data_IF_853978629089
#
_entry.id   IF_853978629089
#
_cell.length_a   1.000
_cell.length_b   1.000
_cell.length_c   1.000
_cell.angle_alpha   90.00
_cell.angle_beta   90.00
_cell.angle_gamma   90.00
#
_symmetry.space_group_name_H-M   'P 1'
#
loop_
_entity.id
_entity.type
_entity.pdbx_description
1 polymer ?
#
# COMPACT_ATOMS: atom_id res chain seq x y z
N UNK A 1 -4.40 56.48 7.06
CA UNK A 1 -3.48 54.91 6.66
C UNK A 1 -4.68 54.31 6.51
N UNK A 2 -4.55 54.07 5.33
CA UNK A 2 -5.57 53.07 4.01
C UNK A 2 -5.01 51.92 4.47
N UNK A 3 -6.00 51.09 5.60
CA UNK A 3 -5.79 49.77 5.78
C UNK A 3 -5.72 48.71 4.23
N UNK A 4 -3.98 48.05 3.89
CA UNK A 4 -4.02 47.42 2.97
C UNK A 4 -4.84 46.60 2.89
N UNK A 5 -5.81 45.87 2.19
CA UNK A 5 -6.58 44.96 2.14
C UNK A 5 -5.57 43.26 2.55
N UNK A 6 -5.77 42.53 3.41
CA UNK A 6 -4.91 41.47 3.56
C UNK A 6 -5.43 40.78 2.45
N UNK A 7 -4.17 40.01 1.82
CA UNK A 7 -4.46 39.07 0.61
C UNK A 7 -4.97 37.94 1.46
N UNK A 8 -6.57 37.94 1.15
CA UNK A 8 -7.15 36.46 1.04
C UNK A 8 -6.24 35.58 1.11
N UNK A 9 -5.67 34.39 1.19
CA UNK A 9 -5.51 33.61 0.66
C UNK A 9 -6.18 32.42 0.03
N UNK A 10 -6.52 32.24 -1.80
CA UNK A 10 -7.26 31.72 -2.31
C UNK A 10 -7.48 30.22 -1.25
N UNK A 11 -8.98 30.38 -0.93
CA UNK A 11 -9.47 29.12 -0.38
C UNK A 11 -9.20 27.71 -1.19
N UNK A 12 -8.40 26.67 0.09
CA UNK A 12 -8.24 25.96 -0.50
C UNK A 12 -9.17 24.81 -0.98
N UNK A 13 -9.00 24.44 -2.07
CA UNK A 13 -10.09 23.41 -2.45
C UNK A 13 -10.31 22.28 -1.70
N UNK A 14 -11.56 21.78 -1.44
CA UNK A 14 -11.80 20.91 -0.60
C UNK A 14 -11.72 19.69 -1.52
N UNK A 15 -11.79 20.12 -2.76
CA UNK A 15 -11.91 18.36 -3.56
C UNK A 15 -11.12 18.13 -3.52
N UNK A 16 -11.27 16.46 -3.34
CA UNK A 16 -9.78 15.49 -3.14
C UNK A 16 -9.04 15.23 -4.33
N UNK A 17 -9.92 15.37 -5.59
CA UNK A 17 -8.87 15.13 -7.28
C UNK A 17 -8.74 16.99 -7.18
N UNK A 18 -8.57 17.64 -6.90
CA UNK A 18 -8.24 18.97 -7.28
C UNK A 18 -6.53 18.75 -6.88
N UNK A 19 -6.01 19.35 -8.28
CA UNK A 19 -4.67 19.66 -8.64
C UNK A 19 -3.99 20.79 -7.31
N UNK A 20 -5.12 21.81 -6.47
CA UNK A 20 -5.07 22.66 -6.29
C UNK A 20 -4.60 21.96 -4.19
N UNK A 21 -5.27 20.85 -4.05
CA UNK A 21 -5.07 20.67 -2.95
C UNK A 21 -4.10 20.21 -2.23
N UNK A 22 -3.03 20.75 -1.16
CA UNK A 22 -1.97 20.27 -0.56
C UNK A 22 -2.11 18.54 -0.01
N UNK A 23 -2.78 18.57 0.17
CA UNK A 23 -3.03 17.00 0.46
C UNK A 23 -2.99 15.46 -0.49
N UNK A 24 -3.55 16.45 -2.03
CA UNK A 24 -3.07 15.26 -3.13
C UNK A 24 -1.79 15.52 -3.48
N UNK A 25 -1.03 16.54 -3.17
CA UNK A 25 0.74 16.24 -3.58
C UNK A 25 1.26 15.75 -2.64
N UNK A 26 1.10 15.56 -1.10
CA UNK A 26 1.16 15.28 -0.08
C UNK A 26 1.37 13.78 -0.34
N UNK A 27 0.20 13.31 -0.94
CA UNK A 27 -0.03 12.04 -0.75
C UNK A 27 0.81 11.19 -2.18
N UNK A 28 0.61 12.17 -3.00
CA UNK A 28 1.28 11.96 -4.40
C UNK A 28 3.07 11.41 -4.54
N UNK A 29 3.50 12.89 -3.80
CA UNK A 29 4.84 12.97 -3.41
C UNK A 29 5.31 11.43 -2.46
N UNK A 30 4.58 11.35 -1.85
CA UNK A 30 4.93 9.83 -0.86
C UNK A 30 4.84 8.46 -1.39
N UNK A 31 3.53 8.67 -2.07
CA UNK A 31 3.93 7.53 -3.04
C UNK A 31 4.73 7.25 -4.21
N UNK A 32 5.11 8.55 -4.71
CA UNK A 32 6.37 8.54 -5.63
C UNK A 32 7.62 8.23 -5.43
N UNK A 33 8.22 8.69 -3.72
CA UNK A 33 9.56 8.17 -2.90
C UNK A 33 9.26 6.95 -2.68
N UNK A 34 8.40 6.63 -2.45
CA UNK A 34 7.76 4.80 -1.86
C UNK A 34 8.35 3.86 -3.09
N UNK A 35 7.15 4.06 -4.18
CA UNK A 35 7.87 3.52 -5.47
C UNK A 35 8.93 3.74 -6.31
N UNK A 36 9.49 4.48 -5.50
CA UNK A 36 10.96 4.87 -6.35
C UNK A 36 12.11 3.42 -5.26
N UNK A 37 11.96 3.36 -3.76
CA UNK A 37 12.57 2.33 -2.83
C UNK A 37 11.97 1.05 -3.20
N UNK A 38 10.90 0.93 -4.10
CA UNK A 38 10.25 -0.27 -4.72
C UNK A 38 11.25 -0.81 -6.04
N UNK A 39 11.22 0.42 -6.74
CA UNK A 39 11.92 -0.03 -7.76
C UNK A 39 13.56 -0.06 -7.44
N UNK A 40 14.06 0.59 -6.63
CA UNK A 40 15.68 -0.05 -6.21
C UNK A 40 15.69 -1.35 -5.60
N UNK A 41 15.03 -1.77 -4.61
CA UNK A 41 14.96 -3.35 -4.53
C UNK A 41 14.70 -3.77 -5.47
N UNK A 42 13.66 -3.65 -6.50
CA UNK A 42 13.74 -4.53 -7.99
C UNK A 42 15.08 -4.35 -8.40
N UNK A 43 15.94 -3.38 -9.14
CA UNK A 43 16.75 -3.33 -9.61
C UNK A 43 18.12 -3.81 -8.97
N UNK A 44 18.14 -4.03 -7.02
CA UNK A 44 18.81 -4.76 -6.69
C UNK A 44 18.92 -6.67 -6.81
N UNK A 45 17.68 -6.50 -6.58
CA UNK A 45 17.46 -7.90 -6.45
C UNK A 45 17.52 -8.72 -8.19
N UNK A 46 17.78 -7.66 -9.54
CA UNK A 46 18.17 -8.63 -10.45
C UNK A 46 19.65 -7.94 -10.92
N UNK A 47 20.52 -7.04 -9.99
CA UNK A 47 21.74 -7.01 -9.93
C UNK A 47 22.26 -8.05 -9.41
N UNK A 48 22.27 -8.46 -8.41
CA UNK A 48 22.23 -9.82 -7.25
C UNK A 48 22.25 -10.98 -8.25
N UNK A 49 21.13 -10.74 -8.97
CA UNK A 49 20.50 -12.00 -9.74
C UNK A 49 21.70 -12.40 -10.91
N UNK A 50 22.23 -11.37 -11.45
CA UNK A 50 23.36 -11.52 -12.78
C UNK A 50 24.62 -12.04 -11.39
N UNK A 51 25.19 -12.33 -10.94
CA UNK A 51 25.86 -12.70 -9.89
C UNK A 51 26.06 -14.27 -9.56
N UNK A 52 25.28 -14.96 -9.94
CA UNK A 52 24.65 -16.22 -9.82
C UNK A 52 24.32 -17.15 -11.00
N UNK A 53 24.78 -18.23 -11.24
CA UNK A 53 24.48 -19.52 -12.53
C UNK A 53 22.91 -19.55 -12.18
N UNK A 54 22.28 -20.15 -11.33
CA UNK A 54 21.13 -20.23 -10.59
C UNK A 54 20.54 -19.21 -10.01
N UNK A 55 19.21 -19.31 -10.19
CA UNK A 55 18.59 -18.40 -9.52
C UNK A 55 16.99 -19.11 -8.46
N UNK A 56 16.85 -19.25 -7.70
CA UNK A 56 17.53 -19.25 -6.66
C UNK A 56 19.17 -19.42 -6.56
N UNK A 57 19.72 -19.07 -5.80
CA UNK A 57 20.86 -20.14 -5.23
C UNK A 57 20.97 -21.18 -4.94
N UNK A 58 22.06 -22.12 -5.85
CA UNK A 58 22.22 -23.72 -5.70
C UNK A 58 22.23 -24.13 -4.06
N UNK A 59 20.90 -24.61 -3.54
CA UNK A 59 20.65 -25.48 -2.63
C UNK A 59 19.56 -24.79 -1.65
N UNK A 60 19.05 -23.56 -2.37
CA UNK A 60 17.70 -22.72 -1.83
C UNK A 60 16.43 -23.42 -2.15
N UNK A 61 15.63 -23.88 -1.90
CA UNK A 61 14.43 -23.93 -2.10
C UNK A 61 13.60 -23.07 -3.05
N UNK A 62 12.59 -22.65 -3.98
CA UNK A 62 11.93 -22.28 -4.73
C UNK A 62 10.63 -21.56 -3.48
N UNK A 63 10.30 -20.48 -3.12
CA UNK A 63 9.74 -19.97 -2.19
C UNK A 63 8.37 -20.51 -2.73
N UNK A 64 7.85 -20.70 -1.77
CA UNK A 64 5.79 -21.45 -1.36
C UNK A 64 5.58 -20.47 -2.65
N UNK A 65 4.07 -21.12 -3.23
CA UNK A 65 3.31 -20.14 -3.76
C UNK A 65 2.08 -20.22 -3.46
N UNK A 66 1.93 -21.19 -2.03
CA UNK A 66 0.23 -20.91 -1.15
C UNK A 66 -0.16 -19.93 -0.62
N UNK A 67 0.63 -19.78 -0.18
CA UNK A 67 0.48 -18.32 1.17
C UNK A 67 0.45 -17.28 0.78
N UNK A 68 1.19 -16.94 -0.68
CA UNK A 68 2.11 -16.08 -1.50
C UNK A 68 0.63 -15.78 -1.93
N UNK A 69 0.02 -16.32 -2.82
CA UNK A 69 -1.03 -16.14 -3.54
C UNK A 69 -2.29 -15.86 -3.21
N UNK A 70 -2.52 -16.67 -1.93
CA UNK A 70 -3.56 -16.65 -0.80
C UNK A 70 -3.76 -14.68 -0.66
N UNK A 71 -2.33 -14.32 -0.43
CA UNK A 71 -2.13 -12.91 0.26
C UNK A 71 -2.45 -11.87 -0.86
N UNK A 72 -1.62 -12.10 -2.32
CA UNK A 72 -2.06 -11.12 -3.84
C UNK A 72 -3.65 -11.42 -3.71
N UNK A 73 -4.34 -12.35 -3.59
CA UNK A 73 -5.52 -12.71 -3.77
C UNK A 73 -6.66 -11.94 -2.65
N UNK A 74 -6.25 -11.50 -1.74
CA UNK A 74 -6.53 -10.66 -0.56
C UNK A 74 -6.58 -9.17 -1.02
N UNK A 75 -5.33 -9.14 -1.35
CA UNK A 75 -4.77 -7.55 -1.44
C UNK A 75 -5.68 -6.89 -2.85
N UNK A 76 -6.18 -8.22 -3.38
CA UNK A 76 -6.68 -7.30 -5.02
C UNK A 76 -7.90 -7.51 -4.87
N UNK A 77 -8.59 -8.58 -4.11
CA UNK A 77 -10.47 -8.67 -3.44
C UNK A 77 -10.42 -7.18 -2.89
N UNK A 78 -9.27 -6.71 -2.01
CA UNK A 78 -9.71 -5.50 -1.13
C UNK A 78 -9.65 -4.26 -1.93
N UNK A 79 -9.53 -4.67 -3.24
CA UNK A 79 -9.28 -2.83 -3.80
C UNK A 79 -10.75 -2.43 -4.24
N UNK A 80 -11.62 -3.86 -4.30
CA UNK A 80 -13.23 -3.56 -4.37
C UNK A 80 -14.01 -2.80 -3.17
N UNK A 81 -13.93 -3.09 -1.92
CA UNK A 81 -14.72 -3.05 -0.82
C UNK A 81 -13.89 -0.97 -0.59
N UNK A 82 -12.61 -0.69 -1.13
CA UNK A 82 -11.52 0.79 -0.74
C UNK A 82 -12.34 1.16 -2.03
N UNK A 83 -12.66 0.84 -3.23
CA UNK A 83 -13.32 1.39 -4.76
C UNK A 83 -14.45 2.16 -4.41
N UNK A 84 -15.55 1.27 -4.02
CA UNK A 84 -16.87 1.33 -3.27
C UNK A 84 -16.60 2.83 -2.29
N UNK A 85 -15.95 2.20 -0.98
CA UNK A 85 -16.03 3.31 -0.05
C UNK A 85 -15.53 4.82 -0.50
N UNK A 86 -14.51 5.04 -1.39
CA UNK A 86 -14.31 6.10 -2.23
C UNK A 86 -15.27 6.82 -3.14
N UNK A 87 -15.80 5.69 -3.86
CA UNK A 87 -16.79 5.88 -4.27
C UNK A 87 -18.23 6.67 -3.57
N UNK A 88 -18.31 6.23 -2.59
CA UNK A 88 -19.46 6.28 -1.88
C UNK A 88 -18.99 8.02 -0.75
N UNK A 89 -17.24 8.31 -1.27
CA UNK A 89 -17.11 10.09 -0.52
C UNK A 89 -17.11 10.77 -1.32
N UNK A 90 -16.77 10.71 -2.94
CA UNK A 90 -17.19 11.62 -3.68
C UNK A 90 -18.67 11.51 -4.56
N UNK A 91 -19.78 10.63 -3.92
CA UNK A 91 -21.04 11.21 -3.42
C UNK A 91 -21.93 11.61 -2.62
N UNK A 92 -20.77 11.93 -1.52
CA UNK A 92 -21.16 12.64 -0.26
C UNK A 92 -22.19 11.80 0.42
N UNK A 93 -22.06 10.28 0.08
CA UNK A 93 -22.71 9.70 0.53
C UNK A 93 -22.91 9.67 2.29
N UNK A 94 -23.65 8.64 3.11
CA UNK A 94 -23.58 8.51 5.08
C UNK A 94 -22.40 8.25 5.38
N UNK A 95 -21.64 8.66 6.11
CA UNK A 95 -20.49 8.33 7.20
C UNK A 95 -20.36 7.34 7.21
N UNK A 96 -21.37 7.05 7.82
CA UNK A 96 -21.75 5.46 9.15
C UNK A 96 -21.23 4.70 7.81
N UNK A 97 -21.87 4.32 6.69
CA UNK A 97 -21.81 3.48 5.58
C UNK A 97 -20.29 3.28 4.99
N UNK A 98 -19.48 4.80 4.86
CA UNK A 98 -18.39 4.74 4.66
C UNK A 98 -17.51 4.01 5.71
N UNK A 99 -17.51 4.78 6.47
CA UNK A 99 -16.83 3.81 7.95
C UNK A 99 -17.39 2.08 7.98
N UNK A 100 -18.18 1.64 7.91
CA UNK A 100 -18.36 -0.02 7.80
C UNK A 100 -17.59 -0.48 6.80
N UNK A 101 -17.52 0.27 5.49
CA UNK A 101 -16.94 0.02 4.40
C UNK A 101 -15.56 -0.32 4.49
N UNK A 102 -14.62 1.28 4.92
CA UNK A 102 -13.58 1.05 5.71
C UNK A 102 -12.89 0.43 6.68
N UNK A 103 -14.08 -0.38 7.64
CA UNK A 103 -13.87 -1.45 8.68
C UNK A 103 -13.42 -2.66 8.01
N UNK A 104 -14.27 -2.59 6.87
CA UNK A 104 -13.95 -4.18 6.36
C UNK A 104 -12.66 -4.11 5.75
N UNK A 105 -12.09 -2.59 5.03
CA UNK A 105 -11.01 -2.95 3.99
C UNK A 105 -9.58 -3.08 5.24
N UNK A 106 -9.82 -2.44 6.82
CA UNK A 106 -9.10 -2.91 7.40
C UNK A 106 -9.02 -3.84 8.38
N UNK A 107 -10.30 -4.71 7.84
CA UNK A 107 -9.90 -6.41 7.72
C UNK A 107 -9.12 -7.05 6.96
N UNK A 108 -9.23 -6.70 5.93
CA UNK A 108 -8.27 -7.29 4.68
C UNK A 108 -7.00 -7.02 5.13
N UNK A 109 -6.90 -5.80 5.04
CA UNK A 109 -5.37 -5.57 5.51
C UNK A 109 -4.87 -6.23 7.06
N UNK A 110 -5.61 -6.24 7.67
CA UNK A 110 -4.99 -7.40 8.76
C UNK A 110 -5.18 -8.67 8.47
N UNK A 111 -5.57 -9.50 7.88
CA UNK A 111 -5.65 -10.62 7.18
C UNK A 111 -4.63 -11.05 6.24
N UNK A 112 -4.08 -9.70 4.96
CA UNK A 112 -3.00 -9.61 4.32
C UNK A 112 -1.57 -9.67 5.29
N UNK A 113 -2.05 -8.81 6.82
CA UNK A 113 -0.18 -8.77 7.89
C UNK A 113 -0.21 -10.00 7.97
N UNK A 114 -1.13 -11.30 8.48
CA UNK A 114 -1.22 -12.42 9.04
C UNK A 114 -0.85 -13.06 8.13
N UNK A 115 -1.20 -13.02 6.93
CA UNK A 115 -0.34 -13.99 5.97
C UNK A 115 0.95 -13.59 5.66
N UNK A 116 1.20 -11.74 5.45
CA UNK A 116 2.47 -11.93 5.44
C UNK A 116 3.27 -12.67 6.20
N UNK A 117 3.47 -12.67 7.72
CA UNK A 117 4.21 -13.16 8.24
C UNK A 117 4.23 -14.68 8.16
N UNK A 118 3.15 -15.36 7.58
CA UNK A 118 3.35 -16.58 7.48
C UNK A 118 4.24 -16.55 5.56
N UNK A 119 4.01 -15.74 4.84
CA UNK A 119 5.59 -15.71 3.99
C UNK A 119 6.47 -15.88 4.05
N UNK A 120 6.76 -14.97 4.92
CA UNK A 120 8.45 -15.36 5.41
C UNK A 120 8.55 -16.67 5.64
N UNK A 121 8.12 -17.60 6.74
CA UNK A 121 8.45 -18.80 6.48
C UNK A 121 8.21 -19.65 5.19
N UNK A 122 7.68 -19.26 4.20
CA UNK A 122 7.10 -19.94 3.03
C UNK A 122 8.54 -19.13 1.86
N UNK A 123 9.20 -18.48 2.30
CA UNK A 123 10.23 -17.92 1.44
C UNK A 123 11.19 -18.81 1.32
N UNK A 124 11.86 -20.31 2.10
CA UNK A 124 12.90 -21.12 2.12
C UNK A 124 14.04 -20.21 2.45
N UNK A 125 13.84 -19.50 2.68
CA UNK A 125 15.47 -19.09 3.32
C UNK A 125 15.62 -17.79 4.25
N UNK A 126 17.15 -17.68 4.89
CA UNK A 126 16.66 -16.46 5.74
C UNK A 126 17.34 -15.08 5.35
N UNK A 127 17.21 -13.97 6.06
CA UNK A 127 17.42 -13.17 5.59
C UNK A 127 19.32 -12.72 5.46
N UNK A 128 19.91 -13.50 6.81
CA UNK A 128 21.34 -13.63 6.46
C UNK A 128 22.40 -14.86 5.73
N UNK A 129 21.07 -15.43 5.45
CA UNK A 129 22.04 -17.25 4.52
C UNK A 129 22.33 -16.46 3.74
N UNK A 130 22.65 -15.98 2.84
CA UNK A 130 22.98 -15.14 1.50
C UNK A 130 22.15 -13.97 0.86
N UNK A 131 23.14 -13.09 0.21
CA UNK A 131 22.38 -11.81 -0.91
C UNK A 131 20.98 -12.21 -1.01
N UNK A 132 21.27 -13.35 -2.06
CA UNK A 132 18.93 -13.79 -2.46
C UNK A 132 18.40 -13.79 -0.92
N UNK A 133 18.53 -14.25 0.24
CA UNK A 133 18.12 -14.70 1.44
C UNK A 133 17.78 -12.51 1.75
N UNK A 134 18.72 -11.83 1.82
CA UNK A 134 18.60 -10.64 1.91
C UNK A 134 17.79 -9.78 1.83
N UNK A 135 17.73 -9.73 -0.11
CA UNK A 135 16.92 -8.75 -0.91
C UNK A 135 15.41 -9.36 -0.30
N UNK A 136 15.25 -10.78 -1.00
CA UNK A 136 13.88 -10.84 -1.03
C UNK A 136 13.07 -10.36 0.25
N UNK A 137 13.68 -10.79 1.72
CA UNK A 137 13.41 -10.49 2.68
C UNK A 137 13.05 -8.75 3.34
N UNK A 138 13.84 -8.22 2.49
CA UNK A 138 14.05 -7.08 2.27
C UNK A 138 12.70 -6.27 1.79
N UNK A 139 12.59 -6.83 0.46
CA UNK A 139 11.24 -6.60 -0.27
C UNK A 139 10.34 -7.01 0.68
N UNK A 140 10.06 -8.39 1.35
CA UNK A 140 8.80 -8.37 1.94
C UNK A 140 8.44 -7.25 2.73
N UNK A 141 9.36 -7.06 4.03
CA UNK A 141 9.77 -6.34 5.31
C UNK A 141 9.09 -5.31 5.21
N UNK A 142 9.70 -3.74 3.71
CA UNK A 142 9.48 -3.00 3.05
C UNK A 142 7.67 -2.97 2.71
N UNK A 143 7.16 -3.92 1.85
CA UNK A 143 6.28 -4.00 1.38
C UNK A 143 5.39 -4.28 2.76
N UNK A 144 5.61 -5.10 4.09
CA UNK A 144 4.94 -5.62 5.13
C UNK A 144 4.67 -4.27 5.88
N UNK A 145 5.78 -3.41 5.64
CA UNK A 145 5.49 -1.96 6.70
C UNK A 145 4.54 -1.09 6.08
N UNK A 146 4.31 -1.05 4.40
CA UNK A 146 3.24 -0.56 3.51
C UNK A 146 1.87 -0.86 4.24
N UNK A 147 1.58 -2.07 4.29
CA UNK A 147 0.48 -2.69 4.20
C UNK A 147 -0.15 -2.61 5.52
N UNK A 148 0.94 -2.55 6.43
CA UNK A 148 0.54 -2.05 8.10
C UNK A 148 0.17 -1.08 8.04
N UNK A 149 0.96 0.14 7.58
CA UNK A 149 0.59 1.90 7.74
C UNK A 149 -0.78 2.18 7.03
N UNK A 150 -0.94 1.37 5.92
CA UNK A 150 -2.21 1.49 5.21
C UNK A 150 -3.28 1.09 5.90
N UNK A 151 -3.37 -0.11 6.32
CA UNK A 151 -4.36 -0.73 7.52
C UNK A 151 -4.63 0.04 8.41
N UNK A 152 -3.31 0.51 9.10
CA UNK A 152 -3.67 1.77 10.02
C UNK A 152 -4.20 3.06 10.09
N UNK A 153 -3.95 3.32 8.82
CA UNK A 153 -4.60 4.36 8.43
C UNK A 153 -5.90 4.30 8.10
N UNK A 154 -6.36 3.27 7.25
CA UNK A 154 -7.58 3.32 7.01
C UNK A 154 -8.38 2.58 8.41
N UNK A 155 -8.15 2.15 9.57
CA UNK A 155 -8.11 1.69 10.51
C UNK A 155 -9.11 3.28 10.98
N UNK A 156 -8.12 3.85 11.17
CA UNK A 156 -8.31 5.07 12.14
C UNK A 156 -9.44 6.02 11.17
N UNK A 157 -9.14 6.08 10.03
CA UNK A 157 -10.58 7.18 9.30
C UNK A 157 -11.75 6.10 9.80
N UNK A 158 -11.63 5.11 9.76
CA UNK A 158 -13.01 4.86 10.02
C UNK A 158 -13.65 4.54 11.27
N UNK A 159 -13.01 4.47 11.96
CA UNK A 159 -13.33 4.83 13.86
C UNK A 159 -13.65 6.34 13.97
N UNK A 160 -12.70 7.06 13.16
CA UNK A 160 -13.06 8.76 13.40
C UNK A 160 -13.56 9.10 12.81
N UNK A 161 -14.70 8.29 11.74
CA UNK A 161 -15.91 8.54 11.04
C UNK A 161 -16.89 7.97 11.57
N UNK A 162 -16.93 7.15 12.60
CA UNK A 162 -17.97 6.79 13.43
C UNK A 162 -18.25 7.27 14.54
N UNK A 163 -17.02 7.86 15.75
CA UNK A 163 -16.40 8.54 16.65
C UNK A 163 -17.07 10.43 17.11
N UNK A 164 -17.08 10.80 15.88
CA UNK A 164 -16.82 12.17 15.77
C UNK A 164 -18.09 13.41 14.74
N UNK A 165 -18.48 13.92 14.67
CA UNK A 165 -19.26 14.87 13.76
C UNK A 165 -18.69 15.11 12.75
N UNK A 166 -19.24 15.52 11.62
CA UNK A 166 -18.90 15.06 10.27
C UNK A 166 -17.81 16.59 9.63
N UNK A 167 -16.66 16.65 9.73
CA UNK A 167 -15.74 18.03 8.54
C UNK A 167 -16.63 17.46 7.50
N UNK A 168 -16.19 18.52 6.33
CA UNK A 168 -16.47 18.27 4.70
C UNK A 168 -14.70 17.46 4.28
N UNK A 169 -13.52 17.92 5.07
CA UNK A 169 -12.54 17.54 5.11
C UNK A 169 -12.45 16.28 4.97
N UNK A 170 -13.20 15.26 6.04
CA UNK A 170 -12.65 13.64 5.91
C UNK A 170 -13.16 13.45 4.64
N UNK A 171 -14.16 13.86 3.63
CA UNK A 171 -14.46 12.72 2.33
C UNK A 171 -12.87 12.83 1.65
N UNK A 172 -12.24 14.36 1.82
CA UNK A 172 -10.65 14.32 1.07
C UNK A 172 -9.77 13.18 1.21
N UNK A 173 -9.81 12.60 3.08
CA UNK A 173 -9.03 11.89 3.34
C UNK A 173 -9.23 10.74 2.82
N UNK A 174 -10.55 10.34 2.73
CA UNK A 174 -10.94 8.54 2.17
C UNK A 174 -10.39 9.00 0.90
N UNK A 175 -10.75 9.63 -0.09
CA UNK A 175 -10.06 9.84 -1.39
C UNK A 175 -8.61 9.58 -1.49
N UNK A 176 -7.73 10.41 -1.12
CA UNK A 176 -6.45 10.07 -0.96
C UNK A 176 -6.12 8.38 0.36
N UNK A 177 -6.36 8.45 0.93
CA UNK A 177 -6.11 6.80 1.57
C UNK A 177 -7.04 5.47 0.63
N UNK A 178 -7.25 5.83 -0.11
CA UNK A 178 -8.00 5.14 -1.15
C UNK A 178 -7.20 4.90 -2.31
N UNK A 179 -6.55 5.78 -2.87
CA UNK A 179 -5.24 5.90 -3.91
C UNK A 179 -4.09 5.21 -3.28
N UNK A 180 -3.33 5.65 -1.80
CA UNK A 180 -2.60 4.95 -1.21
C UNK A 180 -2.62 3.18 -1.03
N UNK A 181 -3.90 2.59 -1.00
CA UNK A 181 -4.25 1.59 -0.78
C UNK A 181 -4.24 0.89 -2.45
N UNK A 182 -4.63 1.45 -3.10
CA UNK A 182 -4.27 0.64 -4.78
C UNK A 182 -3.11 0.97 -4.91
N UNK A 183 -2.11 1.81 -4.45
CA UNK A 183 -0.47 1.76 -4.55
C UNK A 183 -0.29 0.61 -4.23
N UNK A 184 -0.55 0.28 -2.56
CA UNK A 184 -0.22 -0.80 -1.61
C UNK A 184 -0.27 -1.67 -2.48
N UNK A 185 -1.71 -2.38 -3.01
CA UNK A 185 -1.85 -3.26 -3.27
C UNK A 185 -1.69 -3.43 -4.65
N UNK A 186 -1.21 -2.58 -5.82
CA UNK A 186 -1.06 -3.24 -6.78
C UNK A 186 0.76 -3.08 -6.91
N UNK A 187 1.52 -2.50 -5.73
CA UNK A 187 2.45 -2.67 -6.17
C UNK A 187 3.36 -4.31 -5.25
N UNK A 188 2.43 -4.98 -4.51
CA UNK A 188 2.34 -6.16 -4.45
C UNK A 188 2.19 -7.28 -5.40
N UNK A 189 0.79 -6.99 -6.54
CA UNK A 189 1.40 -7.66 -7.72
C UNK A 189 2.64 -8.08 -8.29
N UNK A 190 3.19 -6.92 -8.41
CA UNK A 190 4.47 -6.77 -9.35
C UNK A 190 5.54 -7.57 -8.40
N UNK A 191 5.49 -7.27 -7.33
CA UNK A 191 6.75 -7.72 -6.62
C UNK A 191 6.61 -9.30 -6.16
N UNK A 192 5.26 -9.43 -6.39
CA UNK A 192 4.77 -11.01 -6.43
C UNK A 192 5.49 -11.79 -7.30
N UNK A 193 5.03 -11.16 -8.80
CA UNK A 193 5.79 -11.96 -9.95
C UNK A 193 7.12 -12.01 -10.24
N UNK A 194 7.84 -10.81 -9.45
CA UNK A 194 9.12 -10.66 -9.49
C UNK A 194 9.55 -11.92 -8.20
N UNK A 195 8.89 -12.05 -7.32
CA UNK A 195 10.00 -12.72 -5.90
C UNK A 195 9.14 -13.87 -6.11
N UNK A 196 8.17 -14.26 -6.14
CA UNK A 196 7.72 -15.80 -6.15
C UNK A 196 7.40 -16.55 -7.56
N UNK A 197 7.44 -15.89 -8.36
CA UNK A 197 7.45 -16.54 -10.14
C UNK A 197 8.16 -16.14 -10.75
N UNK A 198 8.95 -15.21 -10.63
CA UNK A 198 10.44 -15.03 -11.36
C UNK A 198 11.19 -16.00 -11.25
N UNK A 199 11.36 -16.72 -10.09
CA UNK A 199 12.29 -17.21 -9.97
C UNK A 199 12.52 -18.89 -10.80
N UNK A 200 10.85 -19.05 -10.97
CA UNK A 200 10.71 -20.22 -11.91
C UNK A 200 10.85 -20.54 -13.42
N UNK A 201 11.35 -19.31 -13.63
CA UNK A 201 11.26 -19.00 -15.08
C UNK A 201 13.03 -18.06 -15.82
N UNK A 202 13.44 -17.59 -14.37
CA UNK A 202 15.05 -17.26 -14.60
C UNK A 202 16.02 -18.18 -14.31
#
# INVERSE_FOLDING_TARGET
MKQQPLLEAPAQSTDPVSLHAPAWWGNTLAMTIEGAGFAILVITYFYIRRGFPSWPPAKTLLPDLGVSTANVAILVISILPMWYAAKLAVARERLKVIAIVLLVCAAFGIAASVLRVLEFRGVNTRWNSSAYGAIVWSILAVHFAHILAATLQTLVIGILLLARPVEERRYADISANAIYWYFVGLSWVALYFIVFLGPRFL
#
